data_IF_005289334719
#
_entry.id   IF_005289334719
#
_cell.length_a   1.000
_cell.length_b   1.000
_cell.length_c   1.000
_cell.angle_alpha   90.00
_cell.angle_beta   90.00
_cell.angle_gamma   90.00
#
_symmetry.space_group_name_H-M   'P 1'
#
loop_
_entity.id
_entity.type
_entity.pdbx_description
1 polymer ?
#
# COMPACT_ATOMS: atom_id res chain seq x y z
N UNK A 1 -0.57 23.48 1.42
CA UNK A 1 0.62 22.58 1.39
C UNK A 1 0.12 21.11 1.84
N UNK A 2 0.24 20.00 1.63
CA UNK A 2 -0.21 18.59 2.75
C UNK A 2 0.80 18.70 3.83
N UNK A 3 0.17 18.28 4.69
CA UNK A 3 0.81 18.04 5.89
C UNK A 3 1.51 16.17 5.53
N UNK A 4 2.50 16.34 6.81
CA UNK A 4 3.50 14.67 6.25
C UNK A 4 1.94 14.01 6.61
N UNK A 5 0.95 13.34 7.42
CA UNK A 5 0.09 12.92 7.45
C UNK A 5 -0.87 12.58 6.22
N UNK A 6 -0.82 13.74 5.75
CA UNK A 6 -1.82 13.71 4.38
C UNK A 6 -0.89 12.84 3.10
N UNK A 7 0.35 13.53 3.33
CA UNK A 7 1.22 13.19 2.09
C UNK A 7 1.42 11.52 2.35
N UNK A 8 1.75 11.01 3.51
CA UNK A 8 1.92 9.68 3.94
C UNK A 8 0.89 8.41 3.68
N UNK A 9 -0.15 9.34 4.18
CA UNK A 9 -1.62 8.22 3.57
C UNK A 9 -2.02 8.36 2.72
N UNK A 10 -1.57 9.45 1.60
CA UNK A 10 -1.66 9.31 0.18
C UNK A 10 -1.35 8.43 -0.20
N UNK A 11 0.35 8.34 -0.04
CA UNK A 11 1.52 7.64 -0.60
C UNK A 11 1.46 5.92 -0.47
N UNK A 12 1.00 5.92 1.14
CA UNK A 12 0.85 4.31 1.32
C UNK A 12 -0.41 3.58 0.67
N UNK A 13 -0.92 4.25 0.00
CA UNK A 13 -2.60 4.03 -0.66
C UNK A 13 -2.02 3.71 -2.24
N UNK A 14 -0.67 3.86 -2.80
CA UNK A 14 -0.14 3.16 -3.69
C UNK A 14 0.75 1.86 -3.68
N UNK A 15 0.65 1.07 -2.10
CA UNK A 15 1.67 0.23 -1.74
C UNK A 15 1.14 -1.17 -2.67
N UNK A 16 -0.48 -1.32 -2.73
CA UNK A 16 -0.28 -2.69 -3.79
C UNK A 16 -0.02 -2.73 -5.12
N UNK A 17 -0.22 -1.64 -5.73
CA UNK A 17 0.31 -1.02 -7.02
C UNK A 17 1.83 -1.50 -7.16
N UNK A 18 2.50 -0.80 -6.25
CA UNK A 18 4.18 -0.81 -6.32
C UNK A 18 4.35 -2.42 -6.23
N UNK A 19 3.52 -2.99 -5.52
CA UNK A 19 4.44 -4.65 -5.66
C UNK A 19 3.73 -5.52 -6.32
N UNK A 20 2.65 -4.67 -6.92
CA UNK A 20 1.79 -5.52 -8.21
C UNK A 20 2.47 -6.43 -9.10
N UNK A 21 2.59 -7.80 -9.08
CA UNK A 21 3.20 -8.66 -9.87
C UNK A 21 2.61 -9.08 -11.24
N UNK A 22 0.91 -8.97 -11.13
CA UNK A 22 0.38 -9.32 -12.61
C UNK A 22 -0.34 -8.13 -13.46
N UNK A 23 -0.49 -8.30 -14.30
CA UNK A 23 -0.86 -7.94 -15.28
C UNK A 23 -2.28 -7.06 -14.88
N UNK A 24 -2.55 -6.05 -14.76
CA UNK A 24 -3.77 -5.34 -14.33
C UNK A 24 -5.16 -5.06 -15.25
N UNK A 25 -4.87 -5.30 -16.27
CA UNK A 25 -5.73 -5.38 -16.80
C UNK A 25 -6.25 -6.62 -17.45
N UNK A 26 -5.64 -7.76 -17.16
CA UNK A 26 -6.18 -9.23 -16.62
C UNK A 26 -6.73 -9.53 -16.02
N UNK A 27 -5.71 -9.11 -14.40
CA UNK A 27 -5.83 -9.26 -12.96
C UNK A 27 -6.30 -8.10 -12.30
N UNK A 28 -7.25 -7.65 -12.49
CA UNK A 28 -7.53 -6.44 -11.21
C UNK A 28 -7.85 -6.68 -10.58
N UNK A 29 -7.60 -5.41 -9.19
CA UNK A 29 -7.58 -5.39 -7.95
C UNK A 29 -8.06 -4.42 -7.72
N UNK A 30 -9.28 -4.22 -6.60
CA UNK A 30 -9.33 -3.05 -5.76
C UNK A 30 -9.28 -3.19 -4.02
N UNK A 31 -8.60 -2.09 -3.68
CA UNK A 31 -8.88 -2.12 -2.59
C UNK A 31 -10.44 -2.12 -1.49
N UNK A 32 -10.36 -2.85 -0.84
CA UNK A 32 -11.37 -2.83 0.45
C UNK A 32 -11.35 -2.17 1.31
N UNK A 33 -10.16 -1.95 1.83
CA UNK A 33 -9.90 -1.05 3.26
C UNK A 33 -8.05 -0.51 2.72
N UNK A 34 -8.02 -0.07 3.89
CA UNK A 34 -6.69 0.70 4.28
C UNK A 34 -6.43 0.90 5.30
N UNK A 35 -5.55 0.08 5.94
CA UNK A 35 -4.99 1.08 7.20
C UNK A 35 -3.39 1.28 7.40
N UNK A 36 -3.36 2.36 8.22
CA UNK A 36 -1.64 2.79 8.15
C UNK A 36 -1.89 3.16 9.34
N UNK A 37 -1.20 2.26 9.77
CA UNK A 37 -0.42 2.77 11.39
C UNK A 37 1.08 3.20 11.97
N UNK A 38 0.70 4.29 12.37
CA UNK A 38 2.21 4.97 12.43
C UNK A 38 2.36 5.04 13.52
N UNK A 39 4.17 5.45 14.18
CA UNK A 39 3.70 5.47 15.80
C UNK A 39 4.62 6.74 16.11
N UNK A 40 4.27 7.80 15.33
CA UNK A 40 5.08 9.05 15.45
C UNK A 40 4.89 10.00 13.95
N UNK A 41 5.02 11.15 14.22
CA UNK A 41 4.58 11.83 12.94
C UNK A 41 5.37 11.88 11.80
N UNK A 42 5.43 12.09 10.72
CA UNK A 42 5.60 12.04 9.03
C UNK A 42 6.38 13.28 9.05
N UNK A 43 7.72 13.23 8.55
CA UNK A 43 8.32 14.42 7.90
C UNK A 43 8.05 14.45 6.58
N UNK A 44 7.94 15.63 6.16
CA UNK A 44 7.85 16.33 4.65
C UNK A 44 8.61 15.97 3.29
N UNK A 45 8.64 15.02 2.97
CA UNK A 45 9.34 14.31 1.96
C UNK A 45 9.40 12.97 1.18
N UNK A 46 10.40 12.37 1.12
CA UNK A 46 10.10 11.10 0.71
C UNK A 46 9.15 10.01 1.48
N UNK A 47 8.51 9.30 1.04
CA UNK A 47 8.10 7.97 1.78
C UNK A 47 8.80 6.70 1.46
N UNK A 48 9.00 6.10 1.84
CA UNK A 48 9.16 4.79 0.85
C UNK A 48 8.56 3.75 1.51
N UNK A 49 8.29 2.96 0.32
CA UNK A 49 7.53 1.43 0.56
C UNK A 49 8.31 0.37 0.23
N UNK A 50 7.96 -0.23 1.89
CA UNK A 50 8.94 -1.94 1.22
C UNK A 50 7.91 -2.55 1.55
N UNK A 51 7.32 -3.05 0.29
CA UNK A 51 5.85 -3.86 0.21
C UNK A 51 6.01 -4.80 -0.62
N UNK A 52 4.91 -6.26 -0.15
CA UNK A 52 4.90 -7.99 -0.85
C UNK A 52 3.29 -7.47 -0.99
N UNK A 53 2.97 -8.18 -1.73
CA UNK A 53 1.75 -8.53 -2.15
C UNK A 53 1.23 -10.12 -2.37
N UNK A 54 0.43 -10.38 -1.52
CA UNK A 54 0.83 -11.99 -1.96
C UNK A 54 -1.19 -12.39 -2.33
N UNK A 55 -1.40 -12.65 -3.21
CA UNK A 55 -2.82 -13.14 -3.73
C UNK A 55 -3.08 -14.91 -4.07
N UNK A 56 -4.14 -15.31 -4.28
CA UNK A 56 -4.41 -16.38 -5.35
C UNK A 56 -5.17 -15.99 -6.29
N UNK A 57 -5.62 -16.66 -7.08
CA UNK A 57 -6.89 -16.89 -8.14
C UNK A 57 -8.20 -17.02 -7.05
N UNK A 58 -9.76 -16.50 -7.31
CA UNK A 58 -10.58 -16.78 -6.76
C UNK A 58 -10.19 -16.64 -4.98
N UNK A 59 -9.65 -15.32 -4.53
CA UNK A 59 -9.00 -15.63 -2.96
C UNK A 59 -9.04 -14.04 -2.79
N UNK A 60 -8.95 -13.78 -1.88
CA UNK A 60 -8.70 -12.38 -1.50
C UNK A 60 -7.04 -11.65 -1.66
N UNK A 61 -6.37 -10.94 -1.69
CA UNK A 61 -5.30 -10.29 -2.07
C UNK A 61 -4.97 -9.30 -1.45
N UNK A 62 -4.04 -9.73 -0.23
CA UNK A 62 -3.34 -8.95 1.13
C UNK A 62 -2.21 -8.32 0.07
N UNK A 63 -1.77 -6.77 0.60
CA UNK A 63 -1.02 -6.16 0.40
C UNK A 63 -0.22 -5.89 2.37
N UNK A 64 1.49 -6.03 2.49
CA UNK A 64 1.45 -5.40 3.41
C UNK A 64 3.06 -5.17 3.16
N UNK A 65 2.73 -3.63 4.30
CA UNK A 65 3.62 -2.55 3.81
C UNK A 65 4.68 -1.78 5.11
N UNK A 66 6.16 -1.99 4.78
CA UNK A 66 6.51 -1.17 5.84
C UNK A 66 6.79 0.62 5.10
N UNK A 67 6.32 1.09 6.22
CA UNK A 67 6.65 2.63 5.44
C UNK A 67 7.22 3.28 6.39
N UNK A 68 8.55 3.97 6.11
CA UNK A 68 9.66 5.07 6.39
C UNK A 68 9.74 6.13 5.63
N UNK A 69 10.09 6.94 6.14
CA UNK A 69 10.60 8.52 6.21
C UNK A 69 11.90 8.53 6.43
N UNK A 70 12.40 9.82 5.70
CA UNK A 70 14.03 10.49 5.98
C UNK A 70 14.55 9.96 7.40
N UNK A 71 13.85 9.79 8.33
CA UNK A 71 14.05 9.52 10.03
C UNK A 71 13.72 7.65 10.05
N UNK A 72 13.64 7.13 8.74
CA UNK A 72 13.89 6.06 9.04
C UNK A 72 12.01 5.19 9.68
N UNK A 73 11.96 4.49 10.22
CA UNK A 73 11.12 3.66 10.29
C UNK A 73 9.91 4.25 10.87
N UNK A 74 8.30 4.43 10.27
CA UNK A 74 7.17 5.24 10.84
C UNK A 74 6.16 4.70 10.58
N UNK A 75 5.55 3.48 10.16
CA UNK A 75 4.77 2.44 10.66
C UNK A 75 4.40 1.50 9.93
N UNK A 76 3.54 0.92 9.65
CA UNK A 76 3.26 0.11 8.79
C UNK A 76 1.67 0.45 8.12
N UNK A 77 1.64 -0.43 6.75
CA UNK A 77 0.16 -0.32 5.72
C UNK A 77 -0.17 -1.64 5.33
N UNK A 78 -1.35 -1.49 5.70
CA UNK A 78 -1.88 -3.28 5.19
C UNK A 78 -3.30 -2.69 4.11
N UNK A 79 -3.19 -3.54 2.85
CA UNK A 79 -4.27 -3.23 2.57
C UNK A 79 -5.14 -4.51 1.52
N UNK A 80 -6.27 -4.75 2.19
CA UNK A 80 -6.77 -6.17 1.50
C UNK A 80 -7.70 -5.32 0.08
N UNK A 81 -7.51 -6.40 -0.44
CA UNK A 81 -8.31 -6.39 -1.81
C UNK A 81 -8.96 -7.47 -2.60
N UNK A 82 -9.43 -6.91 -3.54
CA UNK A 82 -10.35 -7.99 -3.94
C UNK A 82 -9.85 -8.33 -5.20
N UNK A 83 -9.06 -9.07 -5.71
CA UNK A 83 -8.83 -9.33 -7.27
C UNK A 83 -9.31 -10.41 -7.80
N UNK A 84 -9.67 -9.98 -9.05
CA UNK A 84 -10.40 -11.16 -10.22
C UNK A 84 -9.75 -10.75 -11.57
N UNK A 85 -10.38 -11.78 -12.42
CA UNK A 85 -9.52 -12.39 -13.76
C UNK A 85 -10.77 -11.43 -14.74
N UNK A 86 -10.38 -10.65 -15.03
CA UNK A 86 -11.38 -10.76 -16.51
C UNK A 86 -11.09 -11.43 -17.72
N UNK A 87 -12.70 -11.52 -18.14
CA UNK A 87 -13.11 -12.63 -19.00
C UNK A 87 -14.00 -13.93 -18.25
#
# INVERSE_FOLDING_TARGET
TMTGWQHTVTVADSSSGVSMATDPLTYPSINCDLVVSLHRDPETGWIHLDTETVGSPGHGVLTDTLVSDDRGRLGRCVQNLYGRRVG
#
